data_IF_836120618146
#
_entry.id   IF_836120618146
#
_cell.length_a   1.000
_cell.length_b   1.000
_cell.length_c   1.000
_cell.angle_alpha   90.00
_cell.angle_beta   90.00
_cell.angle_gamma   90.00
#
_symmetry.space_group_name_H-M   'P 1'
#
loop_
_entity.id
_entity.type
_entity.pdbx_description
1 polymer ?
#
# COMPACT_ATOMS: atom_id res chain seq x y z
N UNK A 1 -9.37 8.62 -21.24
CA UNK A 1 -9.17 8.03 -19.87
C UNK A 1 -10.57 7.16 -19.90
N UNK A 2 -10.69 6.02 -18.80
CA UNK A 2 -11.65 5.66 -18.35
C UNK A 2 -12.44 6.31 -17.41
N UNK A 3 -13.77 6.59 -17.76
CA UNK A 3 -14.75 7.73 -17.14
C UNK A 3 -14.59 7.05 -15.26
N UNK A 4 -14.08 7.41 -14.73
CA UNK A 4 -14.16 6.68 -12.99
C UNK A 4 -15.47 7.16 -12.47
N UNK A 5 -16.05 6.20 -12.30
CA UNK A 5 -17.56 6.19 -11.56
C UNK A 5 -17.61 6.48 -9.88
N UNK A 6 -17.84 7.90 -9.54
CA UNK A 6 -17.93 7.90 -8.59
C UNK A 6 -19.30 8.25 -7.97
N UNK A 7 -20.09 7.73 -8.59
CA UNK A 7 -21.70 8.24 -7.90
C UNK A 7 -22.14 7.42 -6.94
N UNK A 8 -21.56 6.43 -6.29
CA UNK A 8 -21.46 5.29 -5.38
C UNK A 8 -21.23 6.12 -3.81
N UNK A 9 -20.39 7.56 -4.09
CA UNK A 9 -19.99 8.28 -2.88
C UNK A 9 -20.77 9.34 -2.65
N UNK A 10 -22.05 9.36 -3.58
CA UNK A 10 -22.76 10.92 -3.24
C UNK A 10 -24.03 10.25 -2.58
N UNK A 11 -24.28 8.43 -2.15
CA UNK A 11 -25.79 8.03 -1.39
C UNK A 11 -25.33 8.06 -0.21
N UNK A 12 -26.31 7.59 0.70
CA UNK A 12 -26.27 6.48 1.71
C UNK A 12 -26.01 5.21 1.49
N UNK A 13 -24.71 4.83 2.29
CA UNK A 13 -24.56 2.97 2.16
C UNK A 13 -25.77 2.11 2.22
N UNK A 14 -25.62 1.63 2.15
CA UNK A 14 -26.61 0.15 2.27
C UNK A 14 -26.16 -1.10 2.25
N UNK A 15 -25.91 -1.57 3.44
CA UNK A 15 -25.22 -2.86 3.62
C UNK A 15 -26.47 -3.94 3.60
N UNK A 16 -26.76 -4.35 2.65
CA UNK A 16 -27.92 -5.40 2.50
C UNK A 16 -27.51 -6.31 1.65
N UNK A 17 -26.05 -6.40 0.77
CA UNK A 17 -25.56 -7.67 0.77
C UNK A 17 -24.25 -8.46 1.21
N UNK A 18 -25.01 -9.61 1.30
CA UNK A 18 -23.95 -10.64 1.71
C UNK A 18 -22.99 -11.41 1.27
N UNK A 19 -21.68 -10.97 1.40
CA UNK A 19 -20.55 -11.60 0.03
C UNK A 19 -19.39 -12.08 0.76
N UNK A 20 -18.76 -13.26 0.22
CA UNK A 20 -17.60 -13.92 0.47
C UNK A 20 -16.79 -13.34 -0.79
N UNK A 21 -15.58 -12.95 0.15
CA UNK A 21 -14.41 -12.05 -0.75
C UNK A 21 -13.42 -13.55 -0.83
N UNK A 22 -12.58 -13.97 -1.74
CA UNK A 22 -11.48 -14.64 -1.61
C UNK A 22 -10.77 -13.61 -1.77
N UNK A 23 -9.55 -13.73 -1.53
CA UNK A 23 -8.38 -13.33 -1.69
C UNK A 23 -7.11 -14.12 -2.06
N UNK A 24 -6.38 -14.26 -2.83
CA UNK A 24 -5.37 -15.55 -2.73
C UNK A 24 -4.09 -14.47 -3.64
N UNK A 25 -3.05 -14.72 -2.63
CA UNK A 25 -1.26 -14.19 -2.18
C UNK A 25 -0.55 -14.97 -3.37
N UNK A 26 -0.20 -13.94 -4.29
CA UNK A 26 0.56 -14.79 -5.55
C UNK A 26 1.79 -14.29 -4.57
N UNK A 27 2.24 -13.39 -3.65
CA UNK A 27 3.36 -13.06 -2.98
C UNK A 27 3.28 -12.87 -1.61
N UNK A 28 4.58 -13.04 -1.05
CA UNK A 28 4.33 -12.50 0.42
C UNK A 28 3.90 -11.18 1.04
N UNK A 29 3.23 -11.01 1.80
CA UNK A 29 2.23 -9.48 1.75
C UNK A 29 2.76 -9.28 3.06
N UNK A 30 2.71 -7.44 3.17
CA UNK A 30 3.31 -6.81 4.24
C UNK A 30 2.22 -6.06 4.36
N UNK A 31 1.01 -6.26 5.46
CA UNK A 31 -0.01 -5.52 5.42
C UNK A 31 0.31 -5.01 7.50
N UNK A 32 0.53 -3.31 7.36
CA UNK A 32 1.20 -2.82 8.25
C UNK A 32 -0.24 -1.54 8.66
N UNK A 33 -0.62 -1.80 9.77
CA UNK A 33 -1.57 -1.03 10.82
C UNK A 33 -1.32 0.09 11.19
N UNK A 34 -0.22 0.66 11.13
CA UNK A 34 -0.11 1.75 11.72
C UNK A 34 1.72 2.49 10.66
N UNK A 35 1.95 3.46 10.70
CA UNK A 35 3.25 4.48 10.48
C UNK A 35 3.94 3.84 11.60
N UNK A 36 5.17 2.97 11.06
CA UNK A 36 5.95 2.43 11.95
C UNK A 36 7.13 3.63 12.18
N UNK A 37 7.88 3.44 13.36
CA UNK A 37 8.78 4.24 13.51
C UNK A 37 10.29 3.16 13.09
N UNK A 38 10.92 2.22 13.64
CA UNK A 38 12.16 1.60 13.32
C UNK A 38 11.73 0.34 12.81
N UNK A 39 10.46 -0.80 12.63
CA UNK A 39 9.83 -1.66 12.05
C UNK A 39 8.54 -2.16 11.38
N UNK A 40 8.56 -2.14 10.17
CA UNK A 40 7.22 -2.28 9.77
C UNK A 40 6.41 -4.28 10.26
N UNK A 41 5.25 -4.31 11.22
CA UNK A 41 5.27 -4.97 12.20
C UNK A 41 4.05 -5.51 10.63
N UNK A 42 3.70 -6.92 10.09
CA UNK A 42 2.50 -7.42 9.49
C UNK A 42 1.28 -7.67 10.13
N UNK A 43 0.05 -7.71 9.77
CA UNK A 43 -0.75 -7.98 10.16
C UNK A 43 -1.16 -9.63 9.67
N UNK A 44 -1.48 -10.35 10.59
CA UNK A 44 -2.06 -11.69 9.98
C UNK A 44 -3.47 -11.77 9.13
N UNK A 45 -4.30 -10.74 9.37
CA UNK A 45 -5.51 -10.78 8.97
C UNK A 45 -5.89 -8.93 8.08
N UNK A 46 -5.88 -9.10 6.96
CA UNK A 46 -6.39 -7.50 6.17
C UNK A 46 -7.39 -7.14 6.94
N UNK A 47 -7.59 -5.76 8.04
CA UNK A 47 -8.58 -5.16 8.46
C UNK A 47 -9.42 -4.92 7.32
N UNK A 48 -10.51 -3.59 7.90
CA UNK A 48 -11.50 -2.74 7.09
C UNK A 48 -10.48 -2.01 6.08
N UNK A 49 -9.35 -1.15 6.97
CA UNK A 49 -8.45 0.19 6.03
C UNK A 49 -8.00 -0.64 4.97
N UNK A 50 -7.26 -1.29 4.60
CA UNK A 50 -6.59 -2.53 4.47
C UNK A 50 -7.35 -3.03 2.70
N UNK A 51 -8.60 -3.74 3.43
CA UNK A 51 -9.49 -3.85 2.48
C UNK A 51 -10.21 -2.70 1.57
N UNK A 52 -10.00 -1.39 1.85
CA UNK A 52 -10.67 -0.62 1.31
C UNK A 52 -9.89 0.26 0.48
N UNK A 53 -8.20 0.19 0.80
CA UNK A 53 -7.43 -0.06 -0.62
C UNK A 53 -7.60 -0.87 -1.39
N UNK A 54 -7.65 -2.06 -1.29
CA UNK A 54 -7.88 -3.08 -2.14
C UNK A 54 -9.19 -2.63 -2.95
N UNK A 55 -10.25 -2.28 -2.53
CA UNK A 55 -11.25 -2.09 -3.51
C UNK A 55 -11.11 -1.06 -4.44
N UNK A 56 -10.30 0.25 -3.81
CA UNK A 56 -9.90 1.18 -4.35
C UNK A 56 -8.70 1.07 -5.64
N UNK A 57 -7.76 0.28 -5.12
CA UNK A 57 -7.22 0.13 -6.43
C UNK A 57 -7.54 -1.08 -7.37
N UNK A 58 -8.82 -2.07 -7.06
CA UNK A 58 -9.07 -3.22 -8.09
C UNK A 58 -9.96 -1.70 -9.15
N UNK A 59 -10.35 -0.92 -8.54
CA UNK A 59 -11.45 -0.53 -9.47
C UNK A 59 -10.85 1.32 -9.80
N UNK A 60 -9.39 1.41 -9.33
CA UNK A 60 -8.32 2.15 -10.74
C UNK A 60 -8.74 3.03 -10.07
N UNK A 61 -8.69 3.61 -8.90
CA UNK A 61 -9.35 4.62 -7.61
C UNK A 61 -7.86 5.17 -6.78
N UNK A 62 -6.74 5.70 -8.32
CA UNK A 62 -5.49 5.86 -7.71
C UNK A 62 -5.28 7.27 -7.27
N UNK A 63 -6.26 7.94 -6.60
CA UNK A 63 -6.30 9.64 -6.16
C UNK A 63 -5.11 10.05 -5.43
N UNK A 64 -4.88 11.13 -5.65
CA UNK A 64 -3.33 11.82 -5.16
C UNK A 64 -4.69 12.28 -3.46
N UNK A 65 -3.27 12.47 -2.44
CA UNK A 65 -4.10 12.75 -1.78
C UNK A 65 -4.81 14.49 -1.35
N UNK A 66 -4.56 15.10 -2.07
CA UNK A 66 -5.61 16.41 -2.57
C UNK A 66 -7.06 16.12 -2.97
N UNK A 67 -6.69 15.45 -3.69
CA UNK A 67 -8.01 14.83 -4.73
C UNK A 67 -8.56 13.93 -4.05
N UNK A 68 -8.28 13.06 -2.50
CA UNK A 68 -8.74 12.80 -1.94
C UNK A 68 -9.59 13.99 -0.90
N UNK A 69 -8.76 14.73 -0.59
CA UNK A 69 -9.02 15.55 0.60
C UNK A 69 -10.91 16.28 0.10
N UNK A 70 -10.61 17.04 -1.32
CA UNK A 70 -11.58 17.50 -2.10
C UNK A 70 -12.46 17.02 -2.36
N UNK A 71 -12.65 15.28 -2.83
CA UNK A 71 -13.74 14.09 -2.83
C UNK A 71 -14.39 14.28 -1.53
N UNK A 72 -13.56 14.13 -0.16
CA UNK A 72 -14.40 13.80 0.85
C UNK A 72 -15.01 15.12 1.29
N UNK A 73 -14.45 16.35 1.30
CA UNK A 73 -14.77 17.75 1.36
C UNK A 73 -16.64 17.77 0.76
N UNK A 74 -16.85 17.29 -0.72
CA UNK A 74 -18.09 17.04 -1.50
C UNK A 74 -18.94 16.28 -0.65
N UNK A 75 -18.36 15.13 -0.48
CA UNK A 75 -19.16 13.92 0.34
C UNK A 75 -19.85 14.55 1.73
N UNK A 76 -18.78 15.21 2.61
CA UNK A 76 -19.28 15.43 3.74
C UNK A 76 -20.63 16.83 3.38
N UNK A 77 -20.42 17.44 2.24
CA UNK A 77 -21.54 18.48 2.26
C UNK A 77 -22.09 17.63 1.45
N UNK A 78 -22.89 16.83 0.79
CA UNK A 78 -23.80 16.09 0.25
C UNK A 78 -24.78 15.23 1.56
N UNK A 79 -24.01 14.57 2.03
CA UNK A 79 -24.18 13.71 3.70
C UNK A 79 -24.99 14.61 4.41
N UNK A 80 -24.38 15.66 4.58
CA UNK A 80 -24.61 16.71 5.90
C UNK A 80 -26.28 16.99 5.73
N UNK A 81 -27.23 16.63 4.31
CA UNK A 81 -28.42 16.73 4.34
C UNK A 81 -29.17 15.64 4.30
N UNK A 82 -28.44 14.78 4.78
CA UNK A 82 -28.98 13.07 4.76
C UNK A 82 -29.07 12.81 6.02
N UNK A 83 -30.22 11.62 6.42
CA UNK A 83 -30.85 11.02 7.76
C UNK A 83 -29.52 11.14 8.71
N UNK A 84 -28.31 9.96 8.17
CA UNK A 84 -27.53 9.29 8.93
C UNK A 84 -26.29 10.29 9.15
N UNK A 85 -26.28 11.46 8.66
CA UNK A 85 -24.64 11.74 8.67
C UNK A 85 -23.95 11.95 8.31
N UNK A 86 -22.60 12.43 8.06
CA UNK A 86 -21.28 12.43 7.65
C UNK A 86 -20.29 11.80 8.90
N UNK A 87 -19.90 10.73 8.74
CA UNK A 87 -18.77 10.20 9.71
C UNK A 87 -17.73 9.82 8.92
N UNK A 88 -16.72 11.13 9.63
CA UNK A 88 -15.71 10.96 9.20
C UNK A 88 -14.71 9.59 8.81
N UNK A 89 -13.80 9.29 7.87
CA UNK A 89 -13.34 7.84 7.84
C UNK A 89 -12.27 8.03 8.68
N UNK A 90 -11.83 6.21 9.66
CA UNK A 90 -10.75 6.76 9.82
C UNK A 90 -9.06 6.60 9.17
N UNK A 91 -8.61 7.41 9.00
CA UNK A 91 -7.49 8.05 8.80
C UNK A 91 -6.42 7.14 9.11
N UNK A 92 -5.42 6.50 8.48
CA UNK A 92 -4.44 5.76 8.95
C UNK A 92 -3.40 5.90 7.73
N UNK A 93 -2.29 6.59 8.59
CA UNK A 93 -1.21 6.95 7.34
C UNK A 93 -1.59 7.95 7.07
N UNK A 94 -1.56 8.12 5.39
CA UNK A 94 -0.96 9.32 4.43
C UNK A 94 -2.85 8.70 4.07
N UNK A 95 -3.61 7.74 3.97
CA UNK A 95 -4.28 6.91 3.46
C UNK A 95 -6.09 8.14 3.81
N UNK A 96 -6.66 8.13 2.71
CA UNK A 96 -7.93 8.63 3.55
C UNK A 96 -9.08 7.88 2.36
N UNK A 97 -9.49 6.62 3.22
CA UNK A 97 -10.79 5.84 2.70
C UNK A 97 -11.77 6.13 2.25
N UNK A 98 -12.03 5.77 1.05
CA UNK A 98 -13.11 6.73 0.53
C UNK A 98 -14.28 5.45 0.42
N UNK A 99 -13.99 3.98 0.22
CA UNK A 99 -15.06 3.32 -0.02
C UNK A 99 -15.20 2.40 1.65
N UNK A 100 -15.11 2.80 3.07
CA UNK A 100 -15.20 2.53 4.36
C UNK A 100 -16.65 2.56 4.69
N UNK A 101 -17.45 3.41 4.05
CA UNK A 101 -19.02 3.61 4.70
C UNK A 101 -19.65 2.16 4.33
N UNK A 102 -18.93 2.30 2.81
CA UNK A 102 -20.04 0.86 1.94
C UNK A 102 -19.68 -0.40 2.17
N UNK A 103 -19.10 -1.19 2.87
CA UNK A 103 -18.96 -2.26 3.29
C UNK A 103 -18.43 -2.38 5.02
N UNK A 104 -18.90 -3.24 5.39
CA UNK A 104 -18.13 -3.77 6.66
C UNK A 104 -17.57 -5.46 6.64
N UNK A 105 -16.77 -5.44 7.34
CA UNK A 105 -16.16 -6.92 7.58
C UNK A 105 -16.05 -7.52 8.84
N UNK A 106 -17.21 -8.37 8.48
CA UNK A 106 -17.77 -9.62 9.59
C UNK A 106 -16.88 -10.67 9.58
N UNK A 107 -16.31 -11.19 9.01
CA UNK A 107 -15.22 -12.25 9.69
C UNK A 107 -13.93 -12.56 8.61
N UNK A 108 -12.82 -12.89 8.92
CA UNK A 108 -12.05 -13.14 8.19
C UNK A 108 -11.19 -14.46 8.67
N UNK A 109 -11.00 -15.60 7.75
CA UNK A 109 -9.76 -16.69 8.10
C UNK A 109 -9.14 -17.11 6.93
N UNK A 110 -7.75 -17.38 6.89
CA UNK A 110 -7.19 -18.28 6.37
C UNK A 110 -7.54 -19.89 5.98
N UNK A 111 -7.74 -19.55 5.03
CA UNK A 111 -7.70 -21.24 3.87
C UNK A 111 -6.34 -21.42 3.24
N UNK A 112 -5.71 -22.59 4.09
CA UNK A 112 -4.52 -23.15 4.03
C UNK A 112 -4.22 -24.22 4.25
N UNK A 113 -3.24 -25.10 3.34
CA UNK A 113 -2.80 -26.46 4.16
C UNK A 113 -1.95 -25.94 5.27
N UNK A 114 -1.01 -25.27 4.55
CA UNK A 114 0.33 -24.53 6.02
C UNK A 114 0.13 -24.02 6.58
N UNK A 115 0.81 -23.84 7.96
CA UNK A 115 0.49 -22.84 8.95
C UNK A 115 1.15 -21.16 8.27
N UNK A 116 0.49 -20.17 8.83
CA UNK A 116 1.33 -19.01 8.38
C UNK A 116 1.90 -18.77 8.97
N UNK A 117 2.87 -18.08 8.21
CA UNK A 117 4.42 -17.60 9.36
C UNK A 117 5.19 -16.41 8.77
N UNK A 118 5.51 -15.52 9.30
CA UNK A 118 6.27 -14.15 9.71
C UNK A 118 7.88 -14.21 9.39
N UNK A 119 8.26 -13.35 8.16
CA UNK A 119 9.61 -13.53 8.01
C UNK A 119 10.25 -11.98 7.82
N UNK A 120 11.08 -11.42 7.88
CA UNK A 120 11.80 -9.99 8.15
C UNK A 120 12.57 -10.21 6.53
N UNK A 121 12.10 -8.97 5.18
CA UNK A 121 13.28 -8.80 4.39
C UNK A 121 13.17 -7.41 4.56
N UNK A 122 14.41 -6.95 3.69
CA UNK A 122 14.60 -5.72 3.87
C UNK A 122 13.91 -5.22 2.29
N UNK A 123 13.03 -3.89 2.42
CA UNK A 123 12.16 -3.54 1.66
C UNK A 123 12.93 -3.05 0.49
N UNK A 124 12.92 -3.65 -0.63
CA UNK A 124 13.06 -2.73 -2.07
C UNK A 124 12.53 -1.62 -2.55
N UNK A 125 12.91 -0.40 -3.06
CA UNK A 125 12.38 0.41 -3.41
C UNK A 125 13.12 0.91 -4.75
N UNK A 126 12.05 1.54 -5.84
CA UNK A 126 12.66 2.31 -7.13
C UNK A 126 13.09 3.84 -6.60
N UNK A 127 14.09 3.83 -7.02
CA UNK A 127 14.87 5.15 -7.15
C UNK A 127 13.58 6.81 -6.83
N UNK A 128 14.07 7.06 -5.99
CA UNK A 128 13.42 8.34 -5.86
C UNK A 128 13.95 9.54 -5.66
N UNK A 129 13.87 10.73 -6.25
CA UNK A 129 14.66 11.73 -6.01
C UNK A 129 15.16 12.67 -4.57
N UNK A 130 14.15 12.42 -3.80
CA UNK A 130 13.72 12.39 -2.35
C UNK A 130 14.26 11.83 -1.76
N UNK A 131 14.76 10.60 -2.05
CA UNK A 131 15.61 9.66 -1.47
C UNK A 131 17.01 9.59 -1.96
N UNK A 132 17.52 10.47 -2.94
CA UNK A 132 18.72 10.27 -3.56
C UNK A 132 20.30 10.15 -2.46
N UNK A 133 19.89 10.96 -1.18
CA UNK A 133 21.05 11.36 -0.39
C UNK A 133 20.99 9.68 0.18
N UNK A 134 21.27 9.50 1.93
CA UNK A 134 21.80 8.88 2.72
C UNK A 134 20.84 7.49 2.76
N UNK A 135 19.44 7.61 1.86
CA UNK A 135 18.59 6.60 2.08
C UNK A 135 18.79 5.88 0.64
N UNK A 136 19.01 6.33 -0.59
CA UNK A 136 19.79 5.73 -1.82
C UNK A 136 20.56 4.99 -1.82
N UNK A 137 21.61 6.10 -1.74
CA UNK A 137 23.49 5.81 -1.26
C UNK A 137 23.96 4.72 -0.13
N UNK A 138 22.86 4.81 0.87
CA UNK A 138 23.11 3.69 2.02
C UNK A 138 22.68 2.28 1.86
N UNK A 139 21.27 2.41 1.08
CA UNK A 139 20.64 1.16 0.54
C UNK A 139 21.25 0.62 -0.90
N UNK A 140 22.01 1.19 -1.40
CA UNK A 140 22.53 0.56 -3.30
C UNK A 140 23.50 -0.99 -2.82
N UNK A 141 22.90 -1.93 -2.81
CA UNK A 141 23.87 -3.44 -2.61
C UNK A 141 24.87 -3.69 -4.23
N UNK A 142 23.83 -3.36 -5.15
CA UNK A 142 24.40 -3.69 -6.46
C UNK A 142 25.07 -2.21 -7.28
N UNK A 143 26.19 -2.43 -6.96
CA UNK A 143 26.59 -1.14 -8.02
C UNK A 143 27.95 -1.77 -8.70
N UNK A 144 28.22 -0.89 -9.65
CA UNK A 144 29.32 -1.62 -10.56
C UNK A 144 30.77 -1.72 -9.73
N UNK A 145 31.34 -3.01 -10.33
CA UNK A 145 32.40 -2.87 -9.39
C UNK A 145 33.58 -1.68 -9.37
N UNK A 146 33.59 -1.34 -10.63
CA UNK A 146 34.66 0.05 -10.60
C UNK A 146 34.16 1.41 -9.57
N UNK A 147 33.30 1.15 -9.16
CA UNK A 147 33.20 2.32 -8.28
C UNK A 147 32.81 1.53 -6.70
N UNK A 148 32.99 0.55 -6.59
CA UNK A 148 32.66 0.12 -5.00
C UNK A 148 34.01 0.26 -4.24
N UNK A 149 35.28 0.98 -4.44
CA UNK A 149 36.37 1.34 -3.98
C UNK A 149 36.21 2.66 -3.90
N UNK A 150 35.57 4.02 -4.92
CA UNK A 150 35.67 5.54 -4.80
C UNK A 150 34.67 4.82 -3.46
N UNK A 151 33.39 4.52 -3.87
CA UNK A 151 31.59 4.43 -2.83
C UNK A 151 32.54 4.81 -1.71
N UNK A 152 33.27 3.71 -1.09
CA UNK A 152 34.35 3.27 0.40
C UNK A 152 34.97 4.47 0.66
N UNK A 153 36.12 4.85 -0.32
CA UNK A 153 36.86 5.82 0.33
C UNK A 153 36.16 7.36 0.53
N UNK A 154 35.31 7.46 -0.41
CA UNK A 154 33.94 8.48 -0.31
C UNK A 154 33.09 8.36 1.32
N UNK A 155 32.91 7.30 1.85
CA UNK A 155 32.46 6.81 2.72
C UNK A 155 33.77 7.38 4.40
N UNK A 156 34.22 6.69 4.22
CA UNK A 156 35.59 7.00 5.34
C UNK A 156 35.83 8.50 5.35
N UNK A 157 35.94 9.07 4.13
CA UNK A 157 36.25 10.35 4.22
C UNK A 157 35.46 11.23 4.88
N UNK A 158 34.13 11.27 4.47
CA UNK A 158 32.86 11.92 5.12
C UNK A 158 32.66 11.43 6.36
N UNK A 159 32.91 10.47 7.11
CA UNK A 159 32.92 9.87 8.60
C UNK A 159 33.78 10.46 9.37
N UNK A 160 34.80 10.75 8.95
CA UNK A 160 36.13 11.85 9.27
C UNK A 160 35.71 12.91 9.78
N UNK A 161 35.13 13.54 8.55
CA UNK A 161 34.78 15.06 8.47
C UNK A 161 34.10 15.48 9.76
N UNK A 162 33.73 15.12 10.01
CA UNK A 162 32.41 15.22 11.53
C UNK A 162 31.23 16.43 11.28
N UNK A 163 31.17 16.18 9.74
CA UNK A 163 30.31 17.20 8.79
C UNK A 163 28.49 16.85 9.32
N UNK A 164 27.74 17.65 9.51
CA UNK A 164 26.21 17.95 9.96
C UNK A 164 25.67 17.13 9.10
N UNK A 165 24.30 16.26 9.71
CA UNK A 165 24.04 14.87 8.74
C UNK A 165 23.43 15.84 7.07
N UNK A 166 22.72 17.21 7.45
CA UNK A 166 22.08 17.78 6.40
C UNK A 166 23.71 17.96 5.38
N UNK A 167 25.02 18.19 5.37
CA UNK A 167 26.28 18.15 4.17
C UNK A 167 26.42 17.00 4.39
N UNK A 168 26.39 15.73 4.52
CA UNK A 168 26.74 14.62 4.31
C UNK A 168 25.69 14.01 3.35
N UNK A 169 24.07 14.35 3.87
CA UNK A 169 23.75 14.06 3.00
C UNK A 169 23.26 14.39 1.72
N UNK A 170 23.49 16.24 1.28
CA UNK A 170 23.86 16.76 -0.02
C UNK A 170 25.23 16.23 -0.93
N UNK A 171 26.39 15.48 -0.30
CA UNK A 171 27.73 15.38 -0.93
C UNK A 171 26.97 14.11 -1.25
N UNK A 172 26.36 12.81 -0.70
CA UNK A 172 25.78 11.68 -1.37
C UNK A 172 25.22 11.82 -2.32
N UNK A 173 24.35 12.25 -2.37
CA UNK A 173 23.24 13.06 -3.31
C UNK A 173 24.17 13.62 -4.49
N UNK A 174 25.30 14.05 -4.35
CA UNK A 174 25.89 14.65 -5.76
C UNK A 174 26.99 13.54 -6.06
N UNK A 175 27.67 12.45 -5.13
CA UNK A 175 28.17 11.33 -5.47
C UNK A 175 27.39 10.93 -6.32
N UNK A 176 26.19 10.29 -5.60
CA UNK A 176 24.94 9.57 -6.54
C UNK A 176 25.00 10.08 -8.17
N UNK A 177 24.57 10.73 -8.04
CA UNK A 177 24.31 12.05 -9.25
C UNK A 177 25.20 11.83 -10.55
N UNK A 178 26.39 12.05 -10.15
CA UNK A 178 28.04 11.65 -11.01
C UNK A 178 27.89 10.24 -11.40
N UNK A 179 27.13 9.14 -10.69
CA UNK A 179 27.27 7.86 -10.90
C UNK A 179 26.52 6.80 -11.17
N UNK A 180 24.89 7.91 -11.80
CA UNK A 180 23.88 7.55 -11.68
C UNK A 180 23.67 5.89 -12.83
N UNK A 181 24.83 6.18 -13.81
CA UNK A 181 24.62 5.13 -14.95
C UNK A 181 25.61 3.42 -13.96
N UNK A 182 25.98 3.79 -13.31
CA UNK A 182 27.05 3.28 -12.03
C UNK A 182 26.30 2.57 -11.40
N UNK A 183 25.06 2.77 -11.11
CA UNK A 183 24.71 2.59 -9.35
C UNK A 183 22.78 1.92 -9.71
N UNK A 184 23.00 1.10 -9.41
CA UNK A 184 21.65 0.65 -9.41
C UNK A 184 20.38 1.37 -8.97
N UNK A 185 19.05 1.48 -9.99
CA UNK A 185 18.20 2.32 -9.61
C UNK A 185 17.29 1.50 -8.26
N UNK A 186 17.69 0.36 -8.13
CA UNK A 186 16.76 0.13 -6.81
C UNK A 186 17.61 0.04 -6.22
N UNK A 187 17.06 0.06 -4.87
CA UNK A 187 17.89 -0.25 -3.68
C UNK A 187 16.59 -0.03 -2.00
N UNK A 188 17.67 -0.59 -1.48
CA UNK A 188 17.21 -1.50 -0.22
C UNK A 188 16.96 -0.70 1.08
N UNK A 189 16.22 -0.08 2.09
CA UNK A 189 15.91 0.43 2.90
C UNK A 189 16.23 -0.01 4.35
N UNK A 190 16.70 0.90 5.02
CA UNK A 190 17.85 -0.40 6.40
C UNK A 190 16.30 -0.28 6.89
N UNK A 191 15.36 -0.28 6.72
CA UNK A 191 14.19 -0.60 7.83
C UNK A 191 13.70 -1.71 7.85
N UNK A 192 13.66 -2.82 8.27
CA UNK A 192 12.76 -3.92 8.42
C UNK A 192 11.95 -4.23 8.60
N UNK A 193 10.94 -4.92 6.96
CA UNK A 193 9.77 -5.39 7.52
C UNK A 193 9.60 -6.42 7.66
N UNK A 194 9.06 -6.97 8.03
CA UNK A 194 7.91 -8.11 8.12
C UNK A 194 6.98 -8.19 6.93
N UNK A 195 6.91 -9.50 6.13
CA UNK A 195 6.04 -10.22 5.84
C UNK A 195 5.27 -11.37 5.97
N UNK A 196 4.28 -11.86 5.87
CA UNK A 196 3.68 -12.86 6.05
C UNK A 196 3.76 -14.05 4.87
N UNK A 197 4.04 -14.96 4.42
CA UNK A 197 3.75 -16.12 3.58
C UNK A 197 2.51 -16.98 3.96
N UNK A 198 2.00 -17.37 3.24
CA UNK A 198 1.03 -18.90 3.41
C UNK A 198 0.80 -19.20 1.83
N UNK A 199 0.34 -20.67 1.85
CA UNK A 199 -0.16 -20.71 0.68
C UNK A 199 -1.52 -21.27 0.70
N UNK A 200 -2.56 -20.80 0.24
CA UNK A 200 -3.65 -20.21 0.36
C UNK A 200 -4.64 -19.25 0.29
N UNK A 201 -5.65 -19.34 0.81
CA UNK A 201 -6.50 -17.59 0.41
C UNK A 201 -7.04 -17.55 1.98
N UNK A 202 -7.34 -15.83 1.62
CA UNK A 202 -8.22 -15.57 2.74
C UNK A 202 -9.18 -15.55 2.41
N UNK A 203 -10.54 -15.75 3.11
CA UNK A 203 -12.18 -15.72 2.72
C UNK A 203 -12.02 -15.17 3.98
N UNK A 204 -13.26 -13.42 3.66
CA UNK A 204 -13.75 -12.69 4.05
C UNK A 204 -14.97 -12.86 3.72
N UNK A 205 -16.05 -12.58 5.06
CA UNK A 205 -17.46 -12.50 4.77
C UNK A 205 -17.25 -10.81 4.77
N UNK A 206 -18.23 -10.16 4.08
CA UNK A 206 -17.81 -8.71 3.71
C UNK A 206 -19.69 -8.56 4.01
N UNK A 207 -20.59 -7.56 4.50
CA UNK A 207 -21.78 -6.93 4.17
C UNK A 207 -21.32 -5.42 3.38
N UNK A 208 -21.75 -5.81 2.51
CA UNK A 208 -21.73 -4.69 1.38
C UNK A 208 -22.68 -3.45 0.54
N UNK A 209 -22.51 -2.59 0.03
CA UNK A 209 -23.69 -2.23 -0.85
C UNK A 209 -23.58 -2.84 -2.14
N UNK A 210 -24.77 -2.93 -2.41
CA UNK A 210 -25.46 -3.57 -3.49
C UNK A 210 -24.28 -2.67 -4.50
N UNK A 211 -24.35 -1.55 -5.09
CA UNK A 211 -23.62 -1.12 -5.87
C UNK A 211 -22.40 -1.13 -6.03
N UNK A 212 -21.74 -1.11 -4.79
CA UNK A 212 -20.37 -1.80 -4.88
C UNK A 212 -20.16 -3.31 -5.58
N UNK A 213 -20.83 -4.33 -4.80
CA UNK A 213 -20.85 -4.98 -5.51
C UNK A 213 -20.62 -5.34 -7.08
N UNK A 214 -21.86 -4.53 -7.75
CA UNK A 214 -22.32 -4.15 -9.08
C UNK A 214 -20.94 -3.93 -9.95
N UNK A 215 -20.04 -2.96 -9.03
CA UNK A 215 -18.89 -2.30 -9.55
C UNK A 215 -17.93 -3.28 -9.30
N UNK A 216 -17.43 -3.85 -8.62
CA UNK A 216 -16.36 -4.81 -8.42
C UNK A 216 -16.66 -6.06 -9.68
N UNK A 217 -18.10 -7.03 -9.51
CA UNK A 217 -18.37 -7.89 -10.33
C UNK A 217 -18.23 -7.21 -11.83
N UNK A 218 -18.37 -6.46 -12.21
CA UNK A 218 -18.06 -5.46 -13.39
C UNK A 218 -17.16 -5.48 -13.73
N UNK A 219 -15.82 -5.14 -12.91
CA UNK A 219 -14.57 -4.90 -12.63
C UNK A 219 -13.31 -5.95 -12.59
N UNK A 220 -13.89 -6.62 -11.63
CA UNK A 220 -12.83 -8.37 -11.79
C UNK A 220 -12.46 -9.04 -12.85
N UNK A 221 -13.87 -9.77 -13.89
CA UNK A 221 -13.86 -10.27 -15.13
C UNK A 221 -12.16 -9.77 -15.72
N UNK A 222 -12.47 -8.36 -15.58
CA UNK A 222 -11.44 -7.81 -16.88
C UNK A 222 -10.52 -7.35 -15.87
N UNK A 223 -10.29 -7.33 -14.64
CA UNK A 223 -9.06 -7.02 -13.86
C UNK A 223 -9.39 -7.13 -11.97
N UNK A 224 -8.76 -9.11 -12.41
CA UNK A 224 -9.34 -9.47 -10.47
C UNK A 224 -7.87 -9.16 -9.88
N UNK A 225 -6.67 -8.43 -10.40
CA UNK A 225 -5.59 -8.16 -9.97
C UNK A 225 -5.55 -6.88 -9.01
N UNK A 226 -5.40 -7.20 -7.79
CA UNK A 226 -5.22 -5.91 -6.70
C UNK A 226 -3.82 -5.71 -5.64
N UNK A 227 -3.42 -5.36 -5.25
CA UNK A 227 -2.24 -5.05 -4.25
C UNK A 227 -2.91 -5.09 -2.51
N UNK A 228 -2.43 -6.04 -1.86
CA UNK A 228 -2.65 -5.99 -0.52
C UNK A 228 -1.55 -5.53 0.54
N UNK A 229 -1.83 -4.37 0.84
CA UNK A 229 -0.91 -3.49 2.21
C UNK A 229 -0.10 -2.85 1.03
N UNK A 230 0.72 -3.35 0.08
CA UNK A 230 1.81 -2.62 -0.27
C UNK A 230 1.56 -2.90 -1.92
N UNK A 231 2.24 -2.64 -2.61
CA UNK A 231 2.61 -2.32 -4.34
C UNK A 231 3.29 -3.88 -4.76
N UNK A 232 4.01 -4.88 -3.45
CA UNK A 232 4.34 -5.68 -3.75
C UNK A 232 3.96 -6.98 -3.16
N UNK A 233 2.40 -6.93 -2.47
CA UNK A 233 1.56 -7.82 -2.29
C UNK A 233 0.20 -8.09 -2.98
N UNK A 234 1.05 -8.96 -4.28
CA UNK A 234 -0.08 -9.05 -4.81
C UNK A 234 -1.00 -9.84 -4.84
N UNK A 235 -2.00 -9.98 -5.42
CA UNK A 235 -3.89 -10.51 -5.04
C UNK A 235 -4.12 -10.76 -6.26
N UNK A 236 -5.17 -11.99 -6.41
CA UNK A 236 -6.35 -11.96 -6.89
C UNK A 236 -7.26 -12.06 -6.16
N UNK A 237 -8.52 -11.50 -6.67
CA UNK A 237 -10.02 -11.40 -6.08
C UNK A 237 -11.16 -12.18 -6.87
N UNK A 238 -11.61 -13.10 -6.15
CA UNK A 238 -12.66 -13.46 -6.20
C UNK A 238 -13.60 -13.29 -5.20
N UNK A 239 -14.94 -12.68 -5.94
CA UNK A 239 -16.64 -12.47 -5.39
C UNK A 239 -17.45 -13.41 -5.25
N UNK A 240 -18.17 -14.07 -4.38
CA UNK A 240 -19.24 -15.15 -4.52
C UNK A 240 -20.04 -14.61 -3.66
N UNK A 241 -21.28 -14.38 -4.43
CA UNK A 241 -22.59 -13.80 -3.54
C UNK A 241 -23.13 -14.69 -2.89
N UNK A 242 -23.68 -14.62 -1.55
CA UNK A 242 -24.00 -15.55 -0.61
C UNK A 242 -25.86 -15.66 -1.24
N UNK A 243 -26.21 -16.17 -1.86
CA UNK A 243 -27.62 -16.95 -2.12
C UNK A 243 -28.53 -16.94 -0.75
#
# INVERSE_FOLDING_TARGET
>A
MKNIDLSILGKDPDLSASIKLHIEPHAPISMVSELPGSYYKALLYPDKHILCGLFENVLGWHFSRKDREIITKEIKNIRKKTKKGYIPPTIRSIFIPLLSDFFELDSVRIVSTDSPFFYNDLWKRAFRRKDAGKIHFGGTQNIDYTLVMDKFRFMCENERALETEEKTDQKEEKFLRENIDRISFFYTTPTNREYLFFEGNYECVIKMDPQLVDLLSKTLPQQNMGYLGNSEGWVTLYLEEKS
#
